data_IF_987690483009
#
_entry.id   IF_987690483009
#
_cell.length_a   1.000
_cell.length_b   1.000
_cell.length_c   1.000
_cell.angle_alpha   90.00
_cell.angle_beta   90.00
_cell.angle_gamma   90.00
#
_symmetry.space_group_name_H-M   'P 1'
#
loop_
_entity.id
_entity.type
_entity.pdbx_description
1 polymer ?
#
# COMPACT_ATOMS: atom_id res chain seq x y z
N UNK A 1 -19.67 16.79 -2.63
CA UNK A 1 -19.19 17.61 -2.45
C UNK A 1 -19.04 18.69 -3.65
N UNK A 2 -19.06 19.99 -2.94
CA UNK A 2 -19.15 21.14 -4.53
C UNK A 2 -17.56 21.39 -5.00
N UNK A 3 -17.37 21.93 -5.98
CA UNK A 3 -16.35 21.87 -6.88
C UNK A 3 -15.08 22.43 -5.98
N UNK A 4 -15.63 23.41 -5.26
CA UNK A 4 -14.84 24.03 -4.54
C UNK A 4 -14.13 23.31 -3.23
N UNK A 5 -15.20 22.47 -2.52
CA UNK A 5 -14.51 21.63 -1.07
C UNK A 5 -13.77 20.72 -1.98
N UNK A 6 -13.68 19.93 -3.04
CA UNK A 6 -13.29 18.63 -3.86
C UNK A 6 -11.75 19.87 -4.02
N UNK A 7 -11.16 20.93 -4.53
CA UNK A 7 -10.09 21.35 -4.95
C UNK A 7 -9.32 21.66 -3.80
N UNK A 8 -10.27 21.82 -2.12
CA UNK A 8 -9.32 22.27 -1.30
C UNK A 8 -8.98 21.09 -0.59
N UNK A 9 -9.79 19.84 -0.53
CA UNK A 9 -9.19 18.51 -0.26
C UNK A 9 -8.45 18.27 -1.22
N UNK A 10 -8.03 17.87 -2.30
CA UNK A 10 -6.90 18.03 -3.22
C UNK A 10 -5.85 18.23 -2.92
N UNK A 11 -5.79 19.98 -2.56
CA UNK A 11 -4.86 20.70 -2.05
C UNK A 11 -3.99 20.31 -1.05
N UNK A 12 -5.28 19.79 0.18
CA UNK A 12 -4.38 19.17 1.21
C UNK A 12 -3.61 18.29 1.51
N UNK A 13 -4.21 17.25 0.82
CA UNK A 13 -3.65 16.07 0.36
C UNK A 13 -2.21 16.34 -0.49
N UNK A 14 -2.58 17.06 -1.54
CA UNK A 14 -1.25 17.29 -2.07
C UNK A 14 -0.04 18.54 -1.44
N UNK A 15 -0.09 18.81 -0.36
CA UNK A 15 0.83 19.08 0.48
C UNK A 15 1.26 18.50 1.20
N UNK A 16 1.24 16.89 1.14
CA UNK A 16 1.45 15.42 2.13
C UNK A 16 2.34 14.75 0.89
N UNK A 17 1.37 14.28 -0.28
CA UNK A 17 1.36 13.32 -0.89
C UNK A 17 1.64 14.09 -2.76
N UNK A 18 2.40 13.31 -3.40
CA UNK A 18 2.46 13.41 -4.81
C UNK A 18 0.94 12.99 -5.50
N UNK A 19 0.09 13.44 -6.09
CA UNK A 19 -1.23 13.84 -7.21
C UNK A 19 -1.01 14.07 -7.85
N UNK A 20 0.21 14.20 -8.75
CA UNK A 20 0.06 14.76 -9.74
C UNK A 20 -0.44 13.69 -11.33
N UNK A 21 -0.32 12.54 -10.78
CA UNK A 21 -0.67 11.44 -11.62
C UNK A 21 -1.62 10.76 -10.93
N UNK A 22 -2.35 11.55 -9.85
CA UNK A 22 -3.48 10.67 -9.57
C UNK A 22 -4.64 11.10 -9.82
N UNK A 23 -5.74 10.09 -10.63
CA UNK A 23 -6.91 10.06 -10.96
C UNK A 23 -7.90 9.69 -9.67
N UNK A 24 -8.47 10.53 -8.89
CA UNK A 24 -8.49 10.18 -7.85
C UNK A 24 -10.28 10.44 -7.57
N UNK A 25 -11.06 9.91 -6.95
CA UNK A 25 -12.58 9.74 -7.08
C UNK A 25 -13.42 10.89 -5.67
N UNK A 26 -14.18 11.32 -5.67
CA UNK A 26 -14.05 12.12 -3.93
C UNK A 26 -14.17 11.35 -2.82
N UNK A 27 -14.62 9.53 -3.01
CA UNK A 27 -14.02 8.94 -2.10
C UNK A 27 -13.02 8.28 -1.82
N UNK A 28 -12.39 8.25 -2.88
CA UNK A 28 -10.92 7.99 -2.98
C UNK A 28 -10.25 9.43 -2.07
N UNK A 29 -10.77 10.40 -2.27
CA UNK A 29 -10.17 11.81 -1.58
C UNK A 29 -9.98 12.20 -0.28
N UNK A 30 -11.40 11.81 0.40
CA UNK A 30 -11.86 11.07 1.58
C UNK A 30 -11.22 10.37 2.52
N UNK A 31 -11.01 9.19 1.84
CA UNK A 31 -10.30 7.99 2.57
C UNK A 31 -8.65 8.49 2.62
N UNK A 32 -7.99 9.16 1.73
CA UNK A 32 -6.38 9.62 1.86
C UNK A 32 -6.72 10.92 2.61
N UNK A 33 -7.57 11.73 2.69
CA UNK A 33 -7.70 12.59 3.87
C UNK A 33 -7.87 12.20 5.23
N UNK A 34 -8.45 11.43 5.92
CA UNK A 34 -8.89 10.34 6.81
C UNK A 34 -7.64 10.00 6.62
N UNK A 35 -6.84 9.03 6.16
CA UNK A 35 -5.87 8.85 6.42
C UNK A 35 -4.78 9.69 6.67
N UNK A 36 -4.31 10.81 6.32
CA UNK A 36 -3.55 11.75 6.51
C UNK A 36 -3.90 12.27 7.77
N UNK A 37 -5.30 12.55 8.49
CA UNK A 37 -5.41 13.28 9.26
C UNK A 37 -4.93 12.19 10.89
N UNK A 38 -5.68 11.56 10.57
CA UNK A 38 -5.06 10.07 11.40
C UNK A 38 -3.16 9.24 11.18
N UNK A 39 -2.65 9.73 10.09
CA UNK A 39 -1.39 9.31 10.27
C UNK A 39 -0.44 9.18 11.24
N UNK A 40 -0.17 10.39 11.83
CA UNK A 40 0.96 10.48 12.69
C UNK A 40 0.03 9.55 14.04
N UNK A 41 -1.15 8.94 14.63
CA UNK A 41 -1.42 8.73 15.90
C UNK A 41 -1.50 6.77 15.24
N UNK A 42 -2.13 6.59 14.23
CA UNK A 42 -2.37 5.54 13.41
C UNK A 42 -1.76 4.66 13.05
N UNK A 43 -0.95 5.29 12.14
CA UNK A 43 -0.44 4.56 10.94
C UNK A 43 1.42 4.72 11.10
N UNK A 44 2.21 5.71 10.99
CA UNK A 44 3.79 6.20 11.49
C UNK A 44 3.98 5.38 12.20
N UNK A 45 5.13 4.57 11.82
CA UNK A 45 5.97 3.51 12.13
C UNK A 45 5.48 1.94 12.22
N UNK A 46 4.32 2.43 12.16
CA UNK A 46 3.28 0.40 12.50
C UNK A 46 3.81 -0.12 10.87
N UNK A 47 3.57 -0.96 10.88
CA UNK A 47 3.69 -2.34 9.94
C UNK A 47 2.26 -3.29 10.18
N UNK A 48 2.00 -3.36 8.62
CA UNK A 48 0.72 -5.01 8.54
C UNK A 48 1.71 -5.86 7.97
N UNK A 49 1.43 -7.00 8.04
CA UNK A 49 1.57 -8.13 7.35
C UNK A 49 0.71 -8.87 6.72
N UNK A 50 0.79 -9.28 5.36
CA UNK A 50 -0.45 -10.38 4.95
C UNK A 50 0.31 -11.32 4.63
N UNK A 51 -0.27 -12.59 5.04
CA UNK A 51 0.89 -13.49 4.24
C UNK A 51 -0.25 -14.37 3.67
N UNK A 52 0.11 -14.99 3.07
CA UNK A 52 -0.47 -16.46 1.74
C UNK A 52 0.30 -17.42 2.13
N UNK A 53 -0.52 -18.37 1.71
CA UNK A 53 0.51 -20.07 1.59
C UNK A 53 -0.40 -21.01 0.79
N UNK A 54 -0.46 -21.56 -0.08
CA UNK A 54 -0.93 -22.16 -1.61
C UNK A 54 -0.24 -23.44 -2.10
N UNK A 55 -0.31 -23.67 -3.62
CA UNK A 55 -0.35 -24.70 -3.93
C UNK A 55 0.28 -24.24 -5.43
N UNK A 56 1.64 -24.53 -6.30
CA UNK A 56 1.91 -24.42 -7.27
C UNK A 56 1.99 -25.71 -7.81
N UNK A 57 2.01 -25.28 -9.29
CA UNK A 57 2.39 -26.27 -10.02
C UNK A 57 3.68 -26.33 -11.35
N UNK A 58 5.04 -27.04 -11.08
CA UNK A 58 6.19 -26.77 -12.09
C UNK A 58 6.15 -27.89 -13.08
N UNK A 59 7.19 -27.74 -13.78
CA UNK A 59 7.49 -29.35 -14.58
C UNK A 59 8.10 -30.83 -13.48
N UNK A 60 8.27 -30.27 -12.64
CA UNK A 60 9.27 -31.32 -11.60
C UNK A 60 7.78 -31.90 -10.94
N UNK A 61 6.30 -31.15 -10.82
CA UNK A 61 5.23 -31.69 -9.82
C UNK A 61 4.38 -30.57 -9.06
N UNK A 62 3.94 -30.39 -7.70
CA UNK A 62 3.56 -29.86 -7.25
C UNK A 62 4.20 -29.28 -6.26
N UNK A 63 4.90 -28.40 -5.90
CA UNK A 63 5.17 -27.34 -5.09
C UNK A 63 4.10 -26.23 -4.12
N UNK A 64 4.46 -26.38 -2.58
CA UNK A 64 3.94 -25.63 -1.75
C UNK A 64 4.99 -24.26 -1.51
N UNK A 65 3.83 -22.88 -1.70
CA UNK A 65 4.49 -21.58 -1.94
C UNK A 65 4.13 -20.93 -0.31
N UNK A 66 4.57 -19.92 0.31
CA UNK A 66 4.35 -19.21 1.13
C UNK A 66 5.02 -18.10 0.74
N UNK A 67 4.00 -16.61 0.40
CA UNK A 67 4.09 -15.41 0.02
C UNK A 67 4.02 -14.47 1.49
N UNK A 68 4.72 -13.34 1.81
CA UNK A 68 4.34 -12.41 3.00
C UNK A 68 4.55 -11.30 1.82
N UNK A 69 3.14 -10.19 2.46
CA UNK A 69 3.34 -8.79 1.91
C UNK A 69 3.84 -7.93 3.20
N UNK A 70 4.78 -6.88 3.76
CA UNK A 70 4.82 -6.28 4.73
C UNK A 70 4.88 -4.93 4.06
N UNK A 71 3.78 -4.36 4.76
CA UNK A 71 3.33 -2.64 4.41
C UNK A 71 3.94 -1.94 6.16
N UNK A 72 4.93 -1.32 6.23
CA UNK A 72 5.21 -0.50 7.01
C UNK A 72 4.92 1.36 6.42
N UNK A 73 4.54 1.98 7.25
CA UNK A 73 4.37 3.06 7.30
C UNK A 73 5.15 3.89 7.66
N UNK A 74 5.58 4.81 6.83
CA UNK A 74 7.11 5.34 7.12
C UNK A 74 7.17 6.83 7.79
N UNK A 75 8.30 7.56 8.53
CA UNK A 75 7.99 8.85 9.20
C UNK A 75 7.05 9.89 8.26
N UNK A 76 7.53 9.62 6.79
CA UNK A 76 6.89 10.78 5.92
C UNK A 76 5.88 9.58 5.27
N UNK A 77 4.77 10.63 4.96
CA UNK A 77 3.21 10.27 4.11
C UNK A 77 3.55 9.01 3.06
N UNK A 78 4.37 7.77 3.26
CA UNK A 78 4.32 7.15 2.58
C UNK A 78 4.17 5.43 2.99
N UNK A 79 4.64 4.45 1.96
CA UNK A 79 4.79 2.95 2.54
C UNK A 79 5.04 2.39 1.51
N UNK A 80 6.44 1.73 2.79
CA UNK A 80 7.14 0.93 2.32
C UNK A 80 6.76 -0.49 2.11
N UNK A 81 6.39 -0.96 0.85
CA UNK A 81 6.30 -2.29 0.76
C UNK A 81 7.15 -3.52 0.71
N UNK A 82 7.90 -4.49 1.25
CA UNK A 82 8.39 -5.83 1.24
C UNK A 82 7.58 -6.62 1.09
N UNK A 83 8.01 -7.47 -0.08
CA UNK A 83 7.46 -8.60 -0.65
C UNK A 83 8.40 -9.82 -0.18
N UNK A 84 8.23 -10.91 0.20
CA UNK A 84 8.50 -12.60 0.28
C UNK A 84 7.93 -13.29 -0.28
N UNK A 85 8.01 -14.48 -0.64
CA UNK A 85 8.00 -15.84 -1.28
C UNK A 85 9.34 -16.88 -1.03
N UNK A 86 8.75 -17.64 -0.83
CA UNK A 86 9.91 -18.98 -0.80
C UNK A 86 8.61 -20.04 -0.82
N UNK A 87 9.29 -21.44 -1.73
CA UNK A 87 8.18 -22.61 -1.51
C UNK A 87 9.35 -23.60 -1.10
N UNK A 88 8.81 -25.06 -1.02
CA UNK A 88 9.65 -26.37 -1.09
C UNK A 88 10.45 -26.73 -1.75
N UNK A 89 10.61 -26.41 -3.05
CA UNK A 89 11.28 -27.07 -4.05
C UNK A 89 12.71 -26.03 -4.18
N UNK A 90 12.66 -25.20 -2.94
CA UNK A 90 13.76 -23.78 -2.90
C UNK A 90 13.91 -22.80 -3.40
N UNK A 91 12.98 -22.23 -4.20
CA UNK A 91 12.92 -21.06 -4.63
C UNK A 91 12.48 -19.94 -3.48
N UNK A 92 13.46 -18.90 -3.71
CA UNK A 92 13.11 -17.64 -2.99
C UNK A 92 13.02 -16.84 -4.05
N UNK A 93 12.07 -15.33 -3.26
CA UNK A 93 11.99 -14.34 -4.24
C UNK A 93 11.86 -13.18 -3.04
N UNK A 94 12.47 -12.09 -2.91
CA UNK A 94 12.28 -10.85 -1.74
C UNK A 94 12.50 -9.70 -3.27
N UNK A 95 11.55 -8.81 -2.46
CA UNK A 95 11.59 -7.29 -3.12
C UNK A 95 11.13 -6.13 -2.09
N UNK A 96 11.47 -4.88 -2.41
CA UNK A 96 11.26 -3.83 -1.21
C UNK A 96 11.32 -2.78 -2.17
N UNK A 97 10.23 -2.08 -2.00
CA UNK A 97 9.92 -0.96 -2.77
C UNK A 97 9.19 -0.03 -1.39
N UNK A 98 9.36 1.38 -2.05
CA UNK A 98 8.63 2.78 -1.45
C UNK A 98 7.98 3.47 -2.22
N UNK A 99 6.50 3.71 -1.75
CA UNK A 99 5.66 4.12 -2.32
C UNK A 99 5.40 4.95 -1.35
N UNK A 100 5.31 6.70 -2.06
CA UNK A 100 5.50 7.96 -1.68
C UNK A 100 4.34 8.57 -2.23
N UNK A 101 3.98 7.84 -3.34
CA UNK A 101 2.60 9.00 -4.34
C UNK A 101 0.90 8.32 -4.22
N UNK A 102 0.54 9.54 -4.24
CA UNK A 102 -1.17 8.86 -3.66
C UNK A 102 -2.43 7.80 -4.22
N UNK A 103 -1.48 7.56 -5.30
CA UNK A 103 -2.28 6.62 -6.06
C UNK A 103 -2.28 5.25 -5.36
N UNK A 104 -0.50 4.71 -5.21
CA UNK A 104 -0.17 3.75 -4.66
C UNK A 104 -0.65 3.25 -3.19
N UNK A 105 -0.06 4.37 -2.17
CA UNK A 105 -0.61 4.43 -0.86
C UNK A 105 -2.41 4.54 -0.81
N UNK A 106 -3.27 4.76 -1.72
CA UNK A 106 -4.86 4.52 -2.04
C UNK A 106 -4.39 2.82 -2.58
N UNK A 107 -4.00 2.47 -3.33
CA UNK A 107 -4.00 1.24 -3.76
C UNK A 107 -3.81 0.07 -2.36
N UNK A 108 -2.80 0.46 -1.88
CA UNK A 108 -2.47 0.05 -0.46
C UNK A 108 -3.65 0.13 0.55
N UNK A 109 -4.57 1.36 0.91
CA UNK A 109 -4.99 1.39 1.91
C UNK A 109 -6.28 0.35 1.54
N UNK A 110 -6.70 0.32 0.03
CA UNK A 110 -8.14 -0.41 -0.20
C UNK A 110 -7.77 -2.17 -0.38
N UNK A 111 -6.02 -2.62 0.02
CA UNK A 111 -5.79 -3.69 -0.02
C UNK A 111 -5.77 -4.33 1.79
N UNK A 112 -5.46 -3.03 2.80
CA UNK A 112 -5.51 -3.07 3.72
C UNK A 112 -7.08 -3.07 4.71
N UNK A 113 -7.99 -2.12 4.23
CA UNK A 113 -9.09 -2.21 5.08
C UNK A 113 -10.23 -2.31 3.65
#
# INVERSE_FOLDING_TARGET
MDKSEKKRLRSRIGERLDISHTRMSDDDALMLDRFLDSYETDYKGKSRTKSASGVGFSSDGRYRYKESTTYTFTDEPGVRVDYSYHDDDGDSESRSQTVTDARGVLDILKKLF
#
